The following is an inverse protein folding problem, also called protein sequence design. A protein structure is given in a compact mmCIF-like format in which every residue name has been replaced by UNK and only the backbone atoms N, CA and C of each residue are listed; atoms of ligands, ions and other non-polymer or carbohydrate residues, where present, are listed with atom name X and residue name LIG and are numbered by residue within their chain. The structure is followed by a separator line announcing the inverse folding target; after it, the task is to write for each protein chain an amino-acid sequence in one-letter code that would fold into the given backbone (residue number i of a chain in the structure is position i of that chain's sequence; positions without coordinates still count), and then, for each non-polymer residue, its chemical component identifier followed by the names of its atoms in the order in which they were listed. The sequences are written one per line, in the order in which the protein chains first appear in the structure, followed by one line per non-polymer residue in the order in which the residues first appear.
data_IF_820061815607
#
_entry.id   IF_820061815607
#
_cell.length_a   1.000
_cell.length_b   1.000
_cell.length_c   1.000
_cell.angle_alpha   90.00
_cell.angle_beta   90.00
_cell.angle_gamma   90.00
#
_symmetry.space_group_name_H-M   'P 1'
#
loop_
_entity.id
_entity.type
_entity.pdbx_description
1 polymer ?
#
# COMPACT_ATOMS: atom_id res chain seq x y z
N UNK A 1 0.79 3.20 -13.68
CA UNK A 1 1.34 3.95 -12.88
C UNK A 1 1.03 3.56 -11.55
N UNK A 2 2.20 3.39 -10.92
CA UNK A 2 1.67 3.08 -9.42
C UNK A 2 2.03 4.22 -8.76
N UNK A 3 1.29 4.39 -7.35
CA UNK A 3 1.17 5.62 -6.77
C UNK A 3 0.88 5.10 -4.87
N UNK A 4 1.44 5.83 -4.33
CA UNK A 4 1.09 5.32 -2.73
C UNK A 4 0.03 4.66 -2.47
N UNK A 5 -1.66 5.33 -2.91
CA UNK A 5 -2.29 5.10 -2.94
C UNK A 5 -2.77 3.57 -2.93
N UNK A 6 -2.69 3.41 -4.23
CA UNK A 6 -2.40 2.06 -4.40
C UNK A 6 -1.63 0.74 -3.44
N UNK A 7 -0.88 1.14 -3.09
CA UNK A 7 0.48 -0.03 -2.41
C UNK A 7 -0.44 0.12 -1.02
N UNK A 8 -0.84 0.90 -0.57
CA UNK A 8 -1.93 1.33 0.53
C UNK A 8 -3.11 0.44 0.32
N UNK A 9 -3.63 0.65 -0.23
CA UNK A 9 -5.00 0.00 -1.09
C UNK A 9 -5.41 -1.76 -0.64
N UNK A 10 -3.83 -2.33 -1.20
CA UNK A 10 -3.63 -3.81 -1.25
C UNK A 10 -3.32 -3.92 -0.12
N UNK A 11 -2.71 -3.08 1.02
CA UNK A 11 -2.47 -3.35 2.04
C UNK A 11 -3.51 -4.22 3.20
N UNK A 12 -4.52 -2.94 2.70
CA UNK A 12 -5.70 -2.73 3.66
C UNK A 12 -6.67 -3.91 3.27
N UNK A 13 -6.76 -4.13 2.05
CA UNK A 13 -7.19 -5.17 0.99
C UNK A 13 -6.87 -6.57 1.69
N UNK A 14 -5.64 -6.55 1.40
CA UNK A 14 -5.06 -7.98 2.40
C UNK A 14 -5.58 -8.05 3.56
N UNK A 15 -5.44 -6.98 4.23
CA UNK A 15 -5.61 -7.14 6.15
C UNK A 15 -7.19 -7.84 6.25
N UNK A 16 -8.18 -7.20 5.00
CA UNK A 16 -9.57 -7.17 5.01
C UNK A 16 -10.43 -8.75 4.49
N UNK A 17 -9.55 -9.47 3.90
CA UNK A 17 -9.32 -10.83 3.32
C UNK A 17 -9.12 -12.10 4.64
N UNK A 18 -7.82 -11.35 5.42
CA UNK A 18 -7.68 -12.16 6.28
C UNK A 18 -8.87 -12.13 7.77
N UNK A 19 -9.10 -10.97 7.75
CA UNK A 19 -10.21 -10.44 8.75
C UNK A 19 -11.69 -11.65 8.54
N UNK A 20 -11.86 -12.01 6.80
CA UNK A 20 -12.74 -12.18 6.52
C UNK A 20 -12.77 -13.53 6.81
N UNK A 21 -11.30 -14.63 5.88
CA UNK A 21 -10.93 -15.65 6.85
C UNK A 21 -11.00 -16.29 7.83
N UNK A 22 -10.70 -15.30 9.31
CA UNK A 22 -10.83 -15.48 10.45
C UNK A 22 -12.70 -15.22 10.67
N UNK A 23 -13.26 -14.50 10.32
CA UNK A 23 -14.81 -14.76 10.45
C UNK A 23 -15.27 -16.01 9.64
N UNK A 24 -14.81 -16.34 9.06
CA UNK A 24 -15.38 -17.71 8.03
C UNK A 24 -15.26 -19.16 8.68
N UNK A 25 -14.01 -18.90 10.08
CA UNK A 25 -13.61 -20.06 10.56
C UNK A 25 -12.68 -20.81 9.12
N UNK A 26 -12.03 -20.10 8.62
CA UNK A 26 -11.05 -20.67 7.17
C UNK A 26 -9.52 -20.13 7.43
N UNK A 27 -8.66 -20.47 9.21
CA UNK A 27 -7.65 -20.05 9.14
C UNK A 27 -6.62 -20.10 8.36
N UNK A 28 -6.36 -21.65 7.69
CA UNK A 28 -5.46 -21.84 6.88
C UNK A 28 -5.26 -21.11 5.43
N UNK A 29 -6.56 -20.41 5.03
CA UNK A 29 -6.17 -19.39 3.94
C UNK A 29 -5.26 -18.73 3.90
N UNK A 30 -5.25 -18.06 5.40
CA UNK A 30 -4.38 -16.37 5.71
C UNK A 30 -3.25 -16.88 4.99
N UNK A 31 -2.23 -18.03 5.60
CA UNK A 31 -1.10 -18.28 5.24
C UNK A 31 -1.04 -18.37 3.10
N UNK A 32 -1.95 -18.23 2.82
CA UNK A 32 -2.42 -18.59 1.38
C UNK A 32 -2.47 -17.29 0.92
N UNK A 33 -3.07 -15.90 1.66
CA UNK A 33 -3.51 -14.72 1.37
C UNK A 33 -2.18 -14.15 1.46
N UNK A 34 -0.78 -14.19 2.29
CA UNK A 34 -0.24 -13.46 3.36
C UNK A 34 1.05 -13.68 1.92
N UNK A 35 0.97 -14.94 1.48
CA UNK A 35 1.80 -15.42 0.77
C UNK A 35 1.72 -14.84 -1.15
N UNK A 36 0.67 -14.67 -1.13
CA UNK A 36 0.21 -14.15 -2.66
C UNK A 36 -0.09 -12.65 -2.70
N UNK A 37 0.05 -11.91 -1.30
CA UNK A 37 0.08 -10.64 -0.95
C UNK A 37 1.94 -10.11 -1.06
N UNK A 38 2.50 -11.05 -0.33
CA UNK A 38 4.18 -10.88 -0.55
C UNK A 38 4.67 -10.65 -1.91
N UNK A 39 4.04 -11.97 -2.52
CA UNK A 39 4.54 -12.30 -3.93
C UNK A 39 4.66 -11.27 -4.85
N UNK A 40 3.37 -10.42 -4.67
CA UNK A 40 2.52 -9.46 -5.70
C UNK A 40 3.63 -8.46 -5.29
N UNK A 41 4.03 -7.95 -3.99
CA UNK A 41 4.65 -6.91 -3.43
C UNK A 41 6.16 -7.14 -4.23
N UNK A 42 7.19 -7.94 -3.99
CA UNK A 42 8.33 -8.57 -4.08
C UNK A 42 8.01 -8.22 -5.96
N UNK A 43 7.43 -8.70 -6.65
CA UNK A 43 7.35 -9.01 -8.21
C UNK A 43 7.46 -7.74 -8.78
N UNK A 44 6.31 -6.91 -8.16
CA UNK A 44 5.97 -5.76 -8.83
C UNK A 44 5.95 -4.17 -8.09
N UNK A 45 5.88 -4.05 -6.72
CA UNK A 45 6.02 -3.51 -6.04
C UNK A 45 7.29 -3.12 -5.58
N UNK A 46 7.94 -4.05 -5.31
CA UNK A 46 9.56 -3.07 -4.94
C UNK A 46 10.20 -2.67 -5.08
N UNK A 47 10.32 -2.59 -6.62
CA UNK A 47 10.89 -2.06 -7.87
C UNK A 47 10.52 -0.63 -7.75
N UNK A 48 9.13 -0.65 -8.01
CA UNK A 48 8.54 0.52 -7.39
C UNK A 48 9.18 1.33 -6.37
N UNK A 49 8.87 0.47 -5.27
CA UNK A 49 9.45 1.68 -4.07
C UNK A 49 10.64 2.17 -3.90
N UNK A 50 11.66 1.06 -4.40
CA UNK A 50 13.33 1.61 -4.86
C UNK A 50 13.34 2.69 -5.40
N UNK A 51 12.45 2.64 -6.63
CA UNK A 51 12.36 3.88 -7.78
C UNK A 51 11.92 5.51 -6.94
N UNK A 52 11.32 5.17 -5.59
CA UNK A 52 10.96 6.35 -5.03
C UNK A 52 11.74 6.58 -3.81
N UNK A 53 12.72 6.06 -3.65
CA UNK A 53 13.65 6.02 -2.27
C UNK A 53 13.42 5.39 -1.42
N UNK A 54 12.75 4.02 -1.61
CA UNK A 54 12.23 3.48 -0.81
C UNK A 54 11.29 3.76 0.43
N UNK A 55 10.68 3.56 1.25
CA UNK A 55 9.27 3.51 2.46
C UNK A 55 9.17 5.23 2.58
N UNK A 56 10.45 5.81 2.74
CA UNK A 56 10.29 7.12 3.31
C UNK A 56 9.69 8.10 2.15
N UNK A 57 9.24 7.87 0.87
CA UNK A 57 8.15 8.32 -0.04
C UNK A 57 6.59 8.03 0.61
N UNK A 58 6.57 7.19 1.36
CA UNK A 58 5.11 7.55 1.59
C UNK A 58 4.91 8.86 2.77
N UNK A 59 6.15 9.08 3.60
CA UNK A 59 5.65 10.32 4.59
C UNK A 59 5.39 11.62 3.57
N UNK A 60 6.54 11.64 2.40
CA UNK A 60 6.14 12.88 1.88
C UNK A 60 4.83 12.49 0.76
N UNK A 61 4.59 11.91 0.51
CA UNK A 61 3.16 11.46 -0.41
C UNK A 61 2.13 12.05 0.70
N UNK A 62 2.10 11.68 2.02
CA UNK A 62 0.74 11.89 2.44
C UNK A 62 0.74 13.11 3.89
N UNK A 63 2.45 13.58 3.91
CA UNK A 63 2.65 14.69 4.54
C UNK A 63 2.87 16.16 3.91
N UNK A 64 2.32 15.76 2.21
CA UNK A 64 2.31 17.33 2.45
C UNK A 64 0.86 17.42 2.44
N UNK A 65 0.56 18.81 2.76
CA UNK A 65 -0.88 19.03 3.10
C UNK A 65 -0.75 19.79 1.71
N UNK A 66 -2.07 19.01 0.86
CA UNK A 66 -2.67 19.38 -0.65
C UNK A 66 -2.99 21.31 -0.19
N UNK A 67 -3.05 21.85 0.79
CA UNK A 67 -3.13 23.61 1.24
C UNK A 67 -1.96 23.88 0.39
N UNK A 68 -0.77 23.35 0.76
CA UNK A 68 0.70 24.43 0.41
C UNK A 68 0.42 24.38 -1.05
N UNK A 69 0.14 23.21 -2.02
CA UNK A 69 0.54 23.72 -3.54
C UNK A 69 -0.53 24.30 -3.72
N UNK A 70 -1.75 24.92 -3.35
CA UNK A 70 -2.64 25.76 -3.57
C UNK A 70 -1.79 27.52 -3.10
N UNK A 71 -1.58 27.58 -1.86
CA UNK A 71 -0.75 28.62 -1.61
C UNK A 71 0.40 29.19 -2.11
N UNK A 72 1.25 28.14 -3.13
CA UNK A 72 2.50 28.56 -4.12
C UNK A 72 1.45 29.04 -5.21
N UNK A 73 0.63 28.64 -6.09
CA UNK A 73 0.18 29.19 -7.25
C UNK A 73 -0.73 30.25 -6.80
N UNK A 74 -1.14 30.85 -5.97
CA UNK A 74 -1.97 31.63 -5.44
C UNK A 74 -0.94 32.96 -5.04
N UNK A 75 0.15 32.69 -5.32
CA UNK A 75 1.39 33.75 -4.97
C UNK A 75 1.97 33.89 -6.51
#
# INVERSE_FOLDING_TARGET
KFNWGRVVALFYFACRLVIKAISTKIPDIIRTIINWTMSYIQEHVVNWIREQGGWDGIRSYFGTPTWQTVGVFLA
#
